data_IF_875142976634
#
_entry.id   IF_875142976634
#
_cell.length_a   1.000
_cell.length_b   1.000
_cell.length_c   1.000
_cell.angle_alpha   90.00
_cell.angle_beta   90.00
_cell.angle_gamma   90.00
#
_symmetry.space_group_name_H-M   'P 1'
#
loop_
_entity.id
_entity.type
_entity.pdbx_description
1 polymer ?
#
# COMPACT_ATOMS: atom_id res chain seq x y z
N UNK A 1 -13.13 24.91 -23.34
CA UNK A 1 -13.84 26.10 -23.15
C UNK A 1 -14.60 26.34 -23.67
N UNK A 2 -15.68 27.01 -22.86
CA UNK A 2 -17.32 27.73 -23.66
C UNK A 2 -17.17 29.01 -24.03
N UNK A 3 -17.21 28.85 -25.27
CA UNK A 3 -17.60 29.77 -26.55
C UNK A 3 -19.07 30.09 -26.54
N UNK A 4 -19.59 31.62 -26.28
CA UNK A 4 -21.10 31.88 -26.43
C UNK A 4 -20.32 33.14 -27.63
N UNK A 5 -20.99 32.27 -28.94
CA UNK A 5 -21.44 33.08 -29.98
C UNK A 5 -22.90 33.30 -29.76
N UNK A 6 -22.51 35.04 -30.13
CA UNK A 6 -23.54 36.11 -30.34
C UNK A 6 -23.76 36.29 -31.58
N UNK A 7 -24.76 35.07 -32.56
CA UNK A 7 -25.33 36.00 -34.27
C UNK A 7 -25.63 37.29 -33.78
N UNK A 8 -25.10 38.58 -33.90
CA UNK A 8 -26.15 39.63 -34.34
C UNK A 8 -26.04 39.92 -35.78
N UNK A 9 -27.45 39.32 -36.42
CA UNK A 9 -27.70 39.55 -37.85
C UNK A 9 -28.30 41.06 -38.13
N UNK A 10 -27.43 42.08 -38.80
CA UNK A 10 -27.30 43.85 -38.68
C UNK A 10 -27.34 43.70 -40.22
N UNK A 11 -28.84 43.95 -40.58
CA UNK A 11 -29.29 44.27 -41.99
C UNK A 11 -28.91 45.47 -42.60
N UNK A 12 -28.37 45.41 -43.94
CA UNK A 12 -27.69 46.37 -44.30
C UNK A 12 -28.60 47.72 -44.46
N UNK A 13 -27.85 49.11 -44.60
CA UNK A 13 -28.44 50.40 -44.31
C UNK A 13 -29.44 50.39 -46.14
N UNK A 14 -30.72 50.87 -45.74
CA UNK A 14 -31.56 51.53 -46.51
C UNK A 14 -32.51 51.49 -46.09
N UNK A 15 -33.26 52.79 -46.84
CA UNK A 15 -34.46 52.76 -46.28
C UNK A 15 -35.72 53.34 -45.01
N UNK A 16 -35.96 54.27 -44.48
CA UNK A 16 -36.91 54.37 -43.64
C UNK A 16 -38.02 54.21 -43.82
N UNK A 17 -38.39 53.34 -42.40
CA UNK A 17 -39.81 52.89 -42.44
C UNK A 17 -39.97 52.52 -41.13
N UNK A 18 -41.10 52.44 -40.52
CA UNK A 18 -41.56 51.93 -39.15
C UNK A 18 -42.26 50.82 -38.97
N UNK A 19 -41.07 49.66 -38.39
CA UNK A 19 -41.55 48.46 -38.05
C UNK A 19 -41.64 48.14 -36.14
N UNK A 20 -42.14 48.02 -35.78
CA UNK A 20 -42.49 47.54 -34.73
C UNK A 20 -41.64 45.98 -34.56
N UNK A 21 -40.65 45.88 -33.46
CA UNK A 21 -39.93 45.06 -33.27
C UNK A 21 -40.44 44.25 -32.21
N UNK A 22 -40.66 42.82 -32.53
CA UNK A 22 -41.46 41.88 -31.98
C UNK A 22 -40.08 41.33 -31.53
N UNK A 23 -39.62 41.57 -30.11
CA UNK A 23 -38.30 40.70 -29.74
C UNK A 23 -38.58 39.58 -29.55
N UNK A 24 -38.55 38.37 -30.34
CA UNK A 24 -38.64 36.92 -30.08
C UNK A 24 -36.74 36.65 -29.77
N UNK A 25 -37.00 36.37 -28.53
CA UNK A 25 -35.62 35.76 -27.50
C UNK A 25 -35.63 34.19 -28.42
N UNK A 26 -34.56 33.99 -29.23
CA UNK A 26 -33.38 32.93 -29.87
C UNK A 26 -33.04 32.57 -28.03
N UNK A 27 -33.27 30.94 -27.44
CA UNK A 27 -32.75 30.03 -26.52
C UNK A 27 -31.56 30.01 -27.16
N UNK A 28 -30.56 30.89 -26.09
CA UNK A 28 -28.85 30.51 -25.95
C UNK A 28 -29.26 28.91 -26.11
N UNK A 29 -28.80 28.05 -26.55
CA UNK A 29 -28.63 26.76 -26.75
C UNK A 29 -26.94 26.97 -26.48
N UNK A 30 -26.82 25.73 -25.10
CA UNK A 30 -25.40 25.30 -24.77
C UNK A 30 -24.73 24.87 -25.75
N UNK A 31 -24.03 25.05 -26.86
CA UNK A 31 -23.74 24.09 -27.76
C UNK A 31 -22.14 23.48 -26.72
N UNK A 32 -22.44 22.81 -26.51
CA UNK A 32 -21.09 21.29 -26.13
C UNK A 32 -20.80 20.52 -27.35
N UNK A 33 -19.54 20.95 -27.47
CA UNK A 33 -18.55 20.18 -28.28
C UNK A 33 -18.15 18.65 -27.71
N UNK A 34 -19.25 18.10 -28.21
CA UNK A 34 -19.72 16.66 -27.86
C UNK A 34 -18.52 15.65 -28.27
N UNK A 35 -18.01 16.07 -29.28
CA UNK A 35 -16.99 15.20 -30.05
C UNK A 35 -15.38 15.09 -29.68
N UNK A 36 -15.20 16.51 -28.90
CA UNK A 36 -13.52 16.73 -28.61
C UNK A 36 -13.59 15.80 -26.96
N UNK A 37 -14.72 15.86 -26.35
CA UNK A 37 -14.77 15.50 -24.90
C UNK A 37 -14.77 13.47 -25.23
N UNK A 38 -15.65 12.83 -26.08
CA UNK A 38 -15.87 11.43 -25.84
C UNK A 38 -14.84 10.70 -26.50
N UNK A 39 -13.86 11.84 -27.45
CA UNK A 39 -12.80 11.39 -27.55
C UNK A 39 -11.64 11.14 -26.71
N UNK A 40 -11.47 11.97 -25.80
CA UNK A 40 -10.56 12.36 -24.95
C UNK A 40 -10.82 11.28 -23.65
N UNK A 41 -12.36 10.84 -23.35
CA UNK A 41 -12.27 9.99 -22.33
C UNK A 41 -12.10 8.79 -22.91
N UNK A 42 -12.32 8.23 -24.02
CA UNK A 42 -11.91 7.20 -24.83
C UNK A 42 -10.60 6.55 -24.55
N UNK A 43 -9.40 7.93 -25.05
CA UNK A 43 -8.42 7.41 -24.75
C UNK A 43 -7.45 7.61 -23.58
N UNK A 44 -8.53 7.99 -22.01
CA UNK A 44 -7.78 7.89 -20.86
C UNK A 44 -8.34 6.47 -20.12
N UNK A 45 -9.22 5.87 -20.66
CA UNK A 45 -9.61 4.57 -20.33
C UNK A 45 -8.77 3.52 -21.17
N UNK A 46 -8.33 3.71 -22.36
CA UNK A 46 -7.11 2.89 -23.09
C UNK A 46 -5.99 3.10 -22.59
N UNK A 47 -5.46 3.77 -21.98
CA UNK A 47 -4.51 4.16 -21.04
C UNK A 47 -4.30 3.66 -19.90
N UNK A 48 -5.66 3.71 -19.18
CA UNK A 48 -5.84 3.09 -18.03
C UNK A 48 -5.79 1.96 -17.64
N UNK A 49 -6.30 0.96 -18.97
CA UNK A 49 -6.17 -0.42 -19.40
C UNK A 49 -4.83 -0.92 -19.74
N UNK A 50 -4.40 -0.28 -20.72
CA UNK A 50 -2.73 -0.20 -20.70
C UNK A 50 -2.02 -0.43 -19.49
N UNK A 51 -2.03 0.32 -18.71
CA UNK A 51 -1.49 0.28 -17.29
C UNK A 51 -1.57 -0.80 -16.31
N UNK A 52 -2.44 -0.95 -16.55
CA UNK A 52 -3.67 -2.19 -15.77
C UNK A 52 -2.78 -3.56 -16.36
N UNK A 53 -2.73 -3.83 -17.68
CA UNK A 53 -1.78 -4.88 -17.78
C UNK A 53 -0.69 -4.69 -18.01
N UNK A 54 0.14 -3.64 -18.25
CA UNK A 54 1.55 -3.45 -17.65
C UNK A 54 2.10 -4.02 -16.39
N UNK A 55 0.72 -3.41 -14.88
CA UNK A 55 1.19 -3.72 -14.44
C UNK A 55 0.88 -4.95 -13.69
N UNK A 56 0.12 -6.07 -14.21
CA UNK A 56 -0.27 -7.09 -13.95
C UNK A 56 1.06 -8.09 -14.40
N UNK A 57 1.28 -7.65 -15.76
CA UNK A 57 2.54 -8.38 -16.10
C UNK A 57 4.05 -8.09 -15.21
N UNK A 58 4.11 -7.11 -14.59
CA UNK A 58 4.67 -6.84 -13.72
C UNK A 58 5.30 -7.60 -12.77
N UNK A 59 3.61 -7.71 -12.01
CA UNK A 59 3.01 -8.32 -11.06
C UNK A 59 3.71 -9.44 -11.30
N UNK A 60 3.28 -10.49 -12.30
CA UNK A 60 3.44 -11.79 -12.76
C UNK A 60 4.63 -12.04 -13.02
N UNK A 61 5.83 -11.41 -13.84
CA UNK A 61 7.11 -11.06 -13.13
C UNK A 61 7.76 -10.62 -12.21
N UNK A 62 7.33 -10.25 -11.04
CA UNK A 62 7.79 -10.52 -9.69
C UNK A 62 7.68 -11.55 -9.23
N UNK A 63 6.57 -12.17 -8.83
CA UNK A 63 5.66 -13.76 -8.79
C UNK A 63 7.15 -14.86 -9.16
N UNK A 64 6.87 -14.83 -10.14
CA UNK A 64 8.34 -15.77 -10.70
C UNK A 64 9.77 -15.31 -10.33
N UNK A 65 10.13 -14.49 -9.70
CA UNK A 65 10.89 -14.34 -9.09
C UNK A 65 11.54 -14.54 -7.53
N UNK A 66 9.95 -14.52 -6.88
CA UNK A 66 9.94 -14.73 -5.72
C UNK A 66 9.83 -16.34 -5.66
N UNK A 67 9.22 -16.77 -6.90
CA UNK A 67 9.03 -18.68 -6.52
C UNK A 67 10.42 -19.12 -6.98
N UNK A 68 11.23 -18.06 -7.39
CA UNK A 68 13.15 -18.91 -7.32
C UNK A 68 13.75 -18.57 -5.74
N UNK A 69 12.86 -18.17 -4.99
CA UNK A 69 13.33 -17.67 -3.61
C UNK A 69 14.40 -19.59 -2.87
N UNK A 70 13.63 -20.46 -3.30
CA UNK A 70 13.37 -21.62 -2.85
C UNK A 70 14.98 -22.28 -3.12
N UNK A 71 15.29 -21.66 -4.55
CA UNK A 71 16.85 -22.32 -5.25
C UNK A 71 18.03 -20.94 -4.45
N UNK A 72 17.43 -20.05 -3.15
CA UNK A 72 18.80 -19.14 -2.90
C UNK A 72 18.01 -19.41 -0.75
N UNK A 73 19.21 -20.47 -0.69
CA UNK A 73 19.22 -20.47 0.90
C UNK A 73 19.63 -19.02 1.63
N UNK A 74 20.10 -18.11 1.04
CA UNK A 74 20.37 -17.13 2.19
C UNK A 74 19.32 -15.92 1.65
N UNK A 75 18.46 -16.04 1.15
CA UNK A 75 17.46 -15.08 1.05
C UNK A 75 16.78 -14.68 2.39
N UNK A 76 16.19 -13.15 2.76
CA UNK A 76 16.42 -13.14 3.89
C UNK A 76 14.71 -14.27 4.77
N UNK A 77 13.72 -14.56 3.81
CA UNK A 77 12.72 -15.72 3.88
C UNK A 77 13.35 -17.00 5.01
N UNK A 78 14.59 -17.70 4.26
CA UNK A 78 15.19 -18.41 5.40
C UNK A 78 15.45 -18.14 6.71
N UNK A 79 15.78 -16.74 6.98
CA UNK A 79 16.05 -16.58 8.28
C UNK A 79 14.98 -16.28 9.33
N UNK A 80 13.54 -16.20 8.58
CA UNK A 80 12.62 -16.06 9.37
C UNK A 80 11.55 -17.57 9.16
N UNK A 81 12.06 -18.14 8.19
CA UNK A 81 11.66 -20.01 8.61
C UNK A 81 12.30 -20.72 9.42
N UNK A 82 13.88 -20.23 9.55
CA UNK A 82 14.57 -21.05 10.16
C UNK A 82 14.48 -20.37 11.99
N UNK A 83 14.18 -19.16 11.78
CA UNK A 83 13.38 -18.57 13.35
C UNK A 83 12.19 -18.81 13.37
N UNK A 84 11.43 -19.21 12.82
CA UNK A 84 9.94 -19.99 13.52
C UNK A 84 10.10 -21.50 13.86
N UNK A 85 11.22 -22.24 13.06
CA UNK A 85 11.68 -23.38 13.96
C UNK A 85 11.77 -23.38 14.67
N UNK A 86 13.23 -22.73 15.26
CA UNK A 86 13.69 -23.00 16.49
C UNK A 86 12.72 -22.47 17.87
N UNK A 87 11.87 -21.42 17.25
CA UNK A 87 10.57 -21.09 18.47
C UNK A 87 9.42 -22.70 18.26
N UNK A 88 9.39 -22.95 17.37
CA UNK A 88 8.88 -24.61 17.39
C UNK A 88 9.74 -25.31 18.32
N UNK A 89 10.84 -25.70 18.05
CA UNK A 89 12.01 -27.32 18.47
C UNK A 89 11.98 -26.12 19.69
N UNK A 90 11.77 -25.15 20.36
CA UNK A 90 12.10 -24.37 21.78
C UNK A 90 13.91 -24.20 21.45
N UNK A 91 14.52 -23.92 20.69
CA UNK A 91 15.84 -23.24 20.10
C UNK A 91 15.57 -21.82 20.59
N UNK A 92 17.35 -21.18 20.28
CA UNK A 92 17.34 -19.94 20.24
C UNK A 92 17.28 -19.27 19.05
N UNK A 93 16.30 -18.71 18.99
CA UNK A 93 15.93 -17.89 17.57
C UNK A 93 17.18 -17.28 16.94
N UNK A 94 18.29 -16.17 17.86
CA UNK A 94 19.57 -15.59 17.23
C UNK A 94 20.41 -16.62 17.11
N UNK A 95 20.39 -17.44 17.11
CA UNK A 95 21.74 -18.73 16.83
C UNK A 95 21.42 -19.44 15.79
N UNK A 96 20.03 -19.22 15.13
CA UNK A 96 19.86 -20.03 13.63
C UNK A 96 20.38 -19.56 12.56
N UNK A 97 20.70 -20.28 11.48
CA UNK A 97 21.08 -19.75 10.00
C UNK A 97 22.26 -18.56 10.42
N UNK A 98 23.23 -19.16 10.98
CA UNK A 98 24.75 -18.26 11.57
C UNK A 98 24.12 -16.86 11.89
N UNK A 99 23.39 -16.60 13.14
CA UNK A 99 22.69 -15.50 13.50
C UNK A 99 22.12 -14.31 12.64
N UNK A 100 21.85 -15.10 11.15
CA UNK A 100 20.74 -14.42 10.29
C UNK A 100 19.59 -13.54 10.51
N UNK A 101 18.92 -14.00 11.74
CA UNK A 101 17.17 -13.49 12.66
C UNK A 101 17.79 -12.45 12.94
N UNK A 102 17.32 -11.47 12.57
CA UNK A 102 17.73 -10.22 13.20
C UNK A 102 16.45 -9.54 13.52
N UNK A 103 15.67 -10.47 13.65
CA UNK A 103 14.03 -9.15 13.24
C UNK A 103 13.52 -9.59 14.63
N UNK A 104 12.10 -8.90 14.89
CA UNK A 104 11.53 -8.80 16.69
C UNK A 104 11.09 -10.23 16.52
N UNK A 105 10.76 -10.82 18.02
CA UNK A 105 10.45 -12.52 17.99
C UNK A 105 9.31 -12.75 17.66
N UNK A 106 8.19 -11.34 17.58
CA UNK A 106 6.80 -11.99 17.02
C UNK A 106 6.75 -12.31 15.89
N UNK A 107 7.92 -12.20 14.88
CA UNK A 107 7.66 -12.46 13.63
C UNK A 107 7.64 -13.70 13.72
N UNK A 108 8.83 -14.74 14.27
CA UNK A 108 9.22 -16.15 14.10
C UNK A 108 8.06 -16.61 14.75
N UNK A 109 7.17 -15.81 15.90
CA UNK A 109 6.16 -16.69 16.40
C UNK A 109 4.72 -17.19 15.93
N UNK A 110 4.75 -15.77 15.17
CA UNK A 110 3.59 -15.78 13.90
C UNK A 110 3.52 -16.57 12.84
N UNK A 111 4.90 -16.93 12.47
CA UNK A 111 5.47 -17.45 11.24
C UNK A 111 5.49 -19.27 11.70
N UNK A 112 4.85 -19.75 12.88
CA UNK A 112 5.87 -20.92 13.62
C UNK A 112 4.88 -21.33 11.98
N UNK A 113 2.97 -21.47 12.29
CA UNK A 113 2.62 -22.01 11.17
C UNK A 113 3.22 -23.05 9.99
N UNK A 114 3.64 -21.94 9.45
CA UNK A 114 4.41 -22.13 8.11
C UNK A 114 5.78 -23.12 8.46
N UNK A 115 5.91 -23.71 9.35
CA UNK A 115 6.78 -24.56 9.44
C UNK A 115 6.86 -26.04 9.39
N UNK A 116 4.76 -26.30 9.19
CA UNK A 116 4.15 -27.25 8.82
C UNK A 116 4.42 -27.72 7.53
N UNK A 117 4.70 -26.95 6.52
CA UNK A 117 5.35 -27.08 5.03
C UNK A 117 6.96 -27.17 4.93
N UNK A 118 7.25 -27.85 3.47
CA UNK A 118 8.67 -27.96 3.55
C UNK A 118 9.28 -26.48 3.27
N UNK A 119 10.74 -26.43 3.78
CA UNK A 119 11.11 -24.94 3.19
C UNK A 119 10.69 -24.13 1.80
N UNK A 120 10.79 -24.39 0.59
CA UNK A 120 10.39 -24.28 -0.43
C UNK A 120 9.12 -24.14 -0.73
N UNK A 121 8.28 -25.20 -0.33
CA UNK A 121 7.00 -24.84 0.11
C UNK A 121 6.45 -23.05 0.57
N UNK A 122 6.56 -22.78 1.89
CA UNK A 122 6.62 -21.91 3.13
C UNK A 122 7.09 -20.91 1.53
N UNK A 123 8.33 -20.69 1.45
CA UNK A 123 8.65 -19.30 0.41
C UNK A 123 7.96 -19.50 -0.90
N UNK A 124 7.16 -20.34 -1.52
CA UNK A 124 6.01 -20.38 -2.09
C UNK A 124 4.60 -19.54 -1.83
N UNK A 125 4.47 -20.41 -0.70
CA UNK A 125 3.41 -19.55 -0.09
C UNK A 125 3.77 -18.26 0.38
N UNK A 126 5.12 -17.98 1.04
CA UNK A 126 5.03 -16.38 1.46
C UNK A 126 5.09 -15.87 0.01
N UNK A 127 5.52 -16.04 -0.99
CA UNK A 127 5.68 -15.15 -1.94
C UNK A 127 4.29 -14.63 -2.66
N UNK A 128 3.55 -15.89 -2.66
CA UNK A 128 1.97 -15.16 -2.61
C UNK A 128 1.02 -14.33 -1.84
N UNK A 129 1.61 -14.51 -0.72
CA UNK A 129 1.19 -13.15 0.27
C UNK A 129 2.21 -12.14 -0.02
N UNK A 130 3.06 -11.81 -0.44
CA UNK A 130 3.73 -10.95 -0.54
C UNK A 130 3.01 -10.03 -2.28
N UNK A 131 2.85 -10.93 -3.03
CA UNK A 131 1.64 -10.28 -4.07
C UNK A 131 0.49 -10.20 -3.47
N UNK A 132 -0.15 -10.81 -2.79
CA UNK A 132 -1.35 -10.28 -1.98
C UNK A 132 -1.69 -8.76 -1.47
N UNK A 133 -0.32 -8.72 -0.82
CA UNK A 133 -0.08 -7.52 0.27
C UNK A 133 0.39 -6.83 -0.78
N UNK A 134 0.89 -6.80 -1.66
CA UNK A 134 1.55 -5.58 -3.08
C UNK A 134 0.46 -5.26 -3.33
N UNK A 135 -0.65 -6.19 -3.96
CA UNK A 135 -1.33 -5.46 -4.87
C UNK A 135 -2.86 -5.05 -3.52
N UNK A 136 -2.69 -5.39 -2.48
CA UNK A 136 -3.88 -4.93 -1.55
C UNK A 136 -3.32 -3.63 -1.14
N UNK A 137 -2.08 -3.29 -0.76
CA UNK A 137 -1.30 -1.92 -0.62
C UNK A 137 -1.20 -0.98 -1.56
N UNK A 138 -0.89 -1.51 -2.89
CA UNK A 138 -1.05 -0.79 -4.10
C UNK A 138 -2.73 -0.12 -4.69
N UNK A 139 -3.79 -0.43 -4.19
CA UNK A 139 -5.20 -0.55 -4.59
C UNK A 139 -5.90 0.42 -3.15
N UNK A 140 -5.09 0.14 -1.74
CA UNK A 140 -5.36 1.18 -0.47
C UNK A 140 -5.17 2.70 -1.48
N UNK A 141 -3.49 2.49 -1.38
CA UNK A 141 -2.61 4.01 -1.86
C UNK A 141 -3.61 4.11 -3.31
N UNK A 142 -4.25 3.63 -4.53
CA UNK A 142 -4.24 4.40 -5.78
C UNK A 142 -6.24 5.10 -5.25
N UNK A 143 -6.85 4.34 -4.07
CA UNK A 143 -8.09 4.58 -4.05
C UNK A 143 -7.97 5.63 -3.03
N UNK A 144 -6.82 5.98 -1.79
CA UNK A 144 -6.35 7.04 -1.28
C UNK A 144 -6.14 8.40 -2.17
N UNK A 145 -5.41 8.43 -3.24
CA UNK A 145 -5.06 9.00 -4.39
C UNK A 145 -6.15 10.10 -4.94
N UNK A 146 -6.93 8.95 -5.21
CA UNK A 146 -7.88 9.51 -6.27
C UNK A 146 -8.99 10.31 -4.99
N UNK A 147 -9.42 10.13 -3.84
CA UNK A 147 -9.96 10.13 -3.38
C UNK A 147 -9.29 12.16 -2.44
N UNK A 148 -7.69 11.48 -1.87
CA UNK A 148 -7.32 13.44 -2.10
C UNK A 148 -7.31 14.39 -2.89
N UNK A 149 -7.20 13.57 -4.34
CA UNK A 149 -7.38 14.45 -5.90
C UNK A 149 -8.69 14.67 -6.16
N UNK A 150 -10.11 14.29 -5.40
CA UNK A 150 -11.47 14.78 -5.97
C UNK A 150 -11.63 14.16 -7.29
N UNK A 151 -11.15 12.76 -8.06
CA UNK A 151 -11.40 12.70 -9.11
C UNK A 151 -12.61 11.56 -8.95
N UNK A 152 -12.98 11.42 -8.39
CA UNK A 152 -14.24 10.29 -7.98
C UNK A 152 -13.47 8.72 -7.96
N UNK A 153 -14.49 8.01 -7.33
CA UNK A 153 -14.21 6.76 -7.69
C UNK A 153 -14.27 6.02 -9.11
N UNK A 154 -13.25 4.90 -9.20
CA UNK A 154 -13.20 4.09 -10.78
C UNK A 154 -11.93 3.42 -10.59
N UNK A 155 -13.01 1.90 -10.57
CA UNK A 155 -12.17 0.89 -10.14
C UNK A 155 -10.72 0.39 -10.99
N UNK A 156 -11.17 1.08 -12.44
CA UNK A 156 -9.93 0.70 -13.77
C UNK A 156 -8.68 2.19 -13.13
N UNK A 157 -9.33 2.93 -12.77
CA UNK A 157 -8.40 4.28 -12.52
C UNK A 157 -7.89 4.15 -11.11
N UNK A 158 -8.65 3.44 -10.56
CA UNK A 158 -7.65 2.44 -9.01
C UNK A 158 -6.37 1.84 -9.25
N UNK A 159 -7.27 0.88 -10.00
CA UNK A 159 -6.02 0.03 -10.69
C UNK A 159 -4.90 0.75 -11.36
N UNK A 160 -5.30 1.42 -12.39
CA UNK A 160 -4.16 2.28 -13.15
C UNK A 160 -3.19 3.30 -12.21
N UNK A 161 -3.62 3.15 -11.18
CA UNK A 161 -2.79 4.19 -10.67
C UNK A 161 -1.89 3.44 -9.23
N UNK A 162 -2.56 2.48 -8.98
CA UNK A 162 -1.66 1.19 -8.47
C UNK A 162 -0.41 0.66 -8.95
N UNK A 163 -0.94 0.18 -10.58
CA UNK A 163 -0.07 -0.46 -11.58
C UNK A 163 1.35 0.94 -11.75
N UNK A 164 0.74 2.28 -11.83
CA UNK A 164 2.22 2.87 -12.08
C UNK A 164 2.65 3.03 -10.58
N UNK A 165 2.40 3.00 -9.53
CA UNK A 165 3.09 3.60 -8.14
C UNK A 165 3.88 2.17 -7.84
N UNK A 166 3.27 0.63 -8.29
CA UNK A 166 3.94 -0.66 -8.62
C UNK A 166 5.05 -0.76 -9.97
N UNK A 167 5.18 -0.30 -10.78
CA UNK A 167 6.14 -0.16 -11.51
C UNK A 167 6.95 1.14 -11.66
N UNK A 168 6.63 2.14 -10.82
CA UNK A 168 8.03 2.89 -10.67
C UNK A 168 9.01 2.52 -9.65
N UNK A 169 8.42 1.58 -8.41
CA UNK A 169 9.45 1.39 -7.60
C UNK A 169 9.58 -0.01 -7.99
N UNK A 170 10.00 -0.63 -8.85
CA UNK A 170 10.22 -1.77 -9.67
C UNK A 170 11.67 -2.43 -9.29
N UNK A 171 12.39 -1.84 -8.73
CA UNK A 171 14.07 -2.14 -8.47
C UNK A 171 13.48 -2.23 -7.05
N UNK A 172 13.32 -2.08 -6.17
CA UNK A 172 12.29 -1.81 -4.88
C UNK A 172 11.99 -2.80 -4.14
N UNK A 173 10.60 -3.40 -5.33
CA UNK A 173 9.90 -4.54 -5.47
C UNK A 173 10.34 -5.93 -5.75
N UNK A 174 11.54 -5.73 -6.99
CA UNK A 174 12.07 -6.66 -7.55
C UNK A 174 13.10 -7.23 -6.27
N UNK A 175 13.68 -6.53 -5.42
CA UNK A 175 14.37 -6.77 -4.36
C UNK A 175 14.09 -7.62 -3.19
N UNK A 176 12.69 -6.78 -2.96
CA UNK A 176 11.28 -7.72 -1.94
C UNK A 176 11.17 -8.74 -2.51
N UNK A 177 11.18 -9.31 -3.82
CA UNK A 177 10.59 -10.48 -3.87
C UNK A 177 11.52 -11.23 -4.27
N UNK A 178 12.73 -11.26 -4.63
CA UNK A 178 14.10 -11.82 -4.61
C UNK A 178 14.26 -12.46 -3.47
N UNK A 179 14.52 -11.53 -2.29
CA UNK A 179 14.80 -11.72 -1.08
C UNK A 179 13.96 -12.77 -0.15
N UNK A 180 12.36 -12.62 -0.77
CA UNK A 180 11.55 -12.72 0.28
C UNK A 180 11.20 -11.98 1.57
N UNK A 181 11.06 -10.52 1.57
CA UNK A 181 11.88 -9.90 2.82
C UNK A 181 10.10 -10.04 3.50
N UNK A 182 10.09 -8.96 4.48
CA UNK A 182 8.69 -8.53 5.24
C UNK A 182 8.32 -7.35 5.31
N UNK A 183 8.94 -6.41 4.21
CA UNK A 183 8.55 -5.32 4.53
C UNK A 183 7.30 -4.69 4.20
N UNK A 184 6.73 -5.84 3.02
CA UNK A 184 5.09 -5.32 2.33
C UNK A 184 3.76 -5.26 3.70
N UNK A 185 4.60 -6.02 4.91
CA UNK A 185 3.93 -6.57 6.38
C UNK A 185 4.04 -4.99 6.59
N UNK A 186 4.67 -4.27 6.90
CA UNK A 186 5.25 -2.93 7.79
C UNK A 186 4.23 -1.56 6.59
N UNK A 187 4.78 -1.88 5.30
CA UNK A 187 3.97 -1.09 4.50
C UNK A 187 2.50 -0.91 4.22
N UNK A 188 2.10 -2.51 4.54
CA UNK A 188 0.45 -2.15 4.44
C UNK A 188 -0.01 -1.61 6.04
N UNK A 189 0.56 -1.60 7.03
CA UNK A 189 0.41 -1.23 8.51
C UNK A 189 0.10 0.56 8.36
N UNK A 190 1.87 0.62 7.73
CA UNK A 190 1.73 2.09 7.47
C UNK A 190 0.69 3.12 6.78
N UNK A 191 0.16 1.88 5.45
CA UNK A 191 -0.81 2.27 4.30
C UNK A 191 -2.08 2.77 5.26
N UNK A 192 -2.91 1.09 6.25
CA UNK A 192 -3.68 1.43 6.87
C UNK A 192 -3.96 2.49 8.19
N UNK A 193 -2.51 2.67 8.59
CA UNK A 193 -2.68 3.94 9.88
C UNK A 193 -2.80 5.26 8.63
N UNK A 194 -2.21 5.86 8.19
CA UNK A 194 -2.47 7.02 7.31
C UNK A 194 -3.81 7.11 6.69
N UNK A 195 -4.78 5.79 6.33
CA UNK A 195 -5.90 5.66 6.47
C UNK A 195 -7.01 6.25 7.20
N UNK A 196 -6.69 5.89 8.55
CA UNK A 196 -7.27 5.48 9.89
C UNK A 196 -6.65 6.96 10.69
N UNK A 197 -5.79 7.51 10.74
CA UNK A 197 -5.17 8.52 11.47
C UNK A 197 -6.68 9.84 11.78
N UNK A 198 -6.97 10.14 10.70
CA UNK A 198 -7.68 11.40 10.50
C UNK A 198 -9.08 10.90 11.20
N UNK A 199 -9.86 9.32 11.00
CA UNK A 199 -10.95 8.76 11.55
C UNK A 199 -11.47 8.29 12.89
N UNK A 200 -9.65 7.21 12.87
CA UNK A 200 -9.58 6.61 13.76
C UNK A 200 -8.49 6.24 14.55
N UNK A 201 -7.89 7.34 15.21
CA UNK A 201 -6.83 7.46 15.51
C UNK A 201 -6.19 6.44 16.14
N UNK A 202 -7.16 5.91 17.32
CA UNK A 202 -6.74 4.13 17.67
C UNK A 202 -6.37 3.42 17.27
N UNK A 203 -7.24 3.11 15.97
CA UNK A 203 -6.69 2.00 14.89
C UNK A 203 -5.42 2.38 14.17
N UNK A 204 -5.29 3.67 14.04
CA UNK A 204 -3.77 4.04 13.44
C UNK A 204 -2.94 3.91 13.68
N UNK A 205 -2.81 4.57 15.19
CA UNK A 205 -1.74 3.89 16.31
C UNK A 205 -1.54 2.53 16.19
N UNK A 206 -2.28 1.65 16.65
CA UNK A 206 -2.53 -0.01 16.91
C UNK A 206 -1.83 -0.34 15.58
N UNK A 207 -2.35 -0.36 14.36
CA UNK A 207 -1.31 -0.91 13.53
C UNK A 207 0.24 -0.20 13.46
N UNK A 208 0.48 0.74 13.30
CA UNK A 208 2.12 1.24 13.65
C UNK A 208 2.49 0.27 14.29
N UNK A 209 2.09 0.02 15.94
CA UNK A 209 2.44 -0.54 16.73
C UNK A 209 2.89 -1.89 16.79
N UNK A 210 1.96 -2.37 15.90
CA UNK A 210 1.89 -3.92 15.41
C UNK A 210 3.09 -4.26 14.68
N UNK A 211 3.16 -3.25 13.81
CA UNK A 211 4.19 -3.04 12.91
C UNK A 211 5.72 -3.20 13.13
N UNK A 212 5.49 -2.35 14.69
CA UNK A 212 6.90 -2.89 15.20
C UNK A 212 7.49 -4.10 15.94
N UNK A 213 6.48 -5.10 15.74
CA UNK A 213 6.46 -6.47 15.79
C UNK A 213 6.92 -7.38 15.04
N UNK A 214 7.13 -7.07 13.60
CA UNK A 214 7.50 -6.70 12.19
C UNK A 214 8.77 -6.55 11.90
N UNK A 215 9.39 -5.23 12.12
CA UNK A 215 10.02 -4.63 12.01
C UNK A 215 10.68 -3.33 13.15
N UNK A 216 11.58 -3.39 13.77
CA UNK A 216 11.70 -2.24 14.72
C UNK A 216 11.31 -0.83 13.84
N UNK A 217 11.55 -0.82 12.51
CA UNK A 217 11.93 0.79 11.85
C UNK A 217 10.54 1.52 12.62
N UNK A 218 9.41 1.11 12.46
CA UNK A 218 8.15 2.03 12.84
C UNK A 218 7.72 2.47 14.19
N UNK A 219 8.76 2.13 14.98
CA UNK A 219 8.82 3.04 16.14
C UNK A 219 9.52 4.21 16.65
N UNK A 220 9.80 5.06 15.35
CA UNK A 220 10.25 6.40 14.58
C UNK A 220 8.98 6.97 14.71
N UNK A 221 8.18 6.12 14.31
CA UNK A 221 6.74 7.20 14.33
C UNK A 221 6.07 7.48 15.56
N UNK A 222 5.98 6.81 16.78
CA UNK A 222 5.53 7.50 17.55
C UNK A 222 6.19 8.54 18.62
N UNK A 223 7.83 9.11 18.12
CA UNK A 223 7.79 10.32 18.62
C UNK A 223 6.76 11.23 17.74
N UNK A 224 7.02 11.42 16.54
CA UNK A 224 6.07 12.08 15.49
C UNK A 224 4.35 12.02 15.99
N UNK A 225 3.88 11.09 16.32
CA UNK A 225 2.81 11.22 16.76
C UNK A 225 2.45 11.98 17.91
N UNK A 226 3.43 11.68 19.28
CA UNK A 226 3.90 12.69 20.43
C UNK A 226 4.02 13.91 20.30
N UNK A 227 4.47 14.49 19.36
CA UNK A 227 5.04 16.00 18.25
C UNK A 227 3.67 16.12 18.08
N UNK A 228 3.08 15.68 17.11
CA UNK A 228 1.72 15.95 16.71
C UNK A 228 0.32 16.14 17.52
N UNK A 229 0.41 15.77 18.89
CA UNK A 229 -0.32 15.60 19.72
C UNK A 229 -1.48 14.50 19.80
N UNK A 230 -1.38 13.97 19.22
CA UNK A 230 -2.16 12.79 18.54
C UNK A 230 -2.40 11.57 19.55
N UNK A 231 -2.57 11.94 20.84
CA UNK A 231 -2.41 10.82 22.14
C UNK A 231 -3.31 9.91 22.11
N UNK A 232 -4.52 9.91 21.43
CA UNK A 232 -5.21 8.57 21.08
C UNK A 232 -4.76 7.84 19.81
N UNK A 233 -3.62 8.12 19.00
CA UNK A 233 -2.60 7.27 18.19
C UNK A 233 -1.52 6.80 18.68
N UNK A 234 -0.81 7.67 19.52
CA UNK A 234 0.04 7.31 20.73
C UNK A 234 0.09 6.59 21.44
N UNK A 235 -1.27 6.11 22.40
CA UNK A 235 -1.71 5.70 23.81
C UNK A 235 -2.06 4.35 22.82
N UNK A 236 -2.47 3.86 21.71
CA UNK A 236 -2.87 3.09 20.89
C UNK A 236 -1.44 2.09 20.42
N UNK A 237 -0.70 3.02 20.16
CA UNK A 237 0.93 2.66 19.65
C UNK A 237 1.60 1.84 20.60
N UNK A 238 1.72 2.69 21.62
CA UNK A 238 2.34 2.45 22.78
C UNK A 238 1.66 1.11 23.82
N UNK A 239 0.72 0.70 23.35
CA UNK A 239 -0.01 -0.13 23.96
C UNK A 239 0.23 -1.56 22.82
N UNK A 240 0.14 -1.09 22.08
CA UNK A 240 -0.18 -2.60 20.85
C UNK A 240 1.83 -2.89 20.76
N UNK A 241 2.44 -1.89 21.16
CA UNK A 241 3.54 -2.39 20.94
C UNK A 241 4.32 -2.79 22.16
N UNK A 242 3.60 -2.44 23.30
CA UNK A 242 3.84 -3.52 24.98
C UNK A 242 2.91 -4.77 24.60
N UNK A 243 1.92 -5.25 23.65
CA UNK A 243 1.44 -6.43 23.29
C UNK A 243 2.33 -7.25 22.76
N UNK A 244 2.80 -6.23 21.41
CA UNK A 244 4.20 -6.72 20.41
C UNK A 244 5.37 -7.80 21.18
N UNK A 245 5.48 -6.76 21.86
CA UNK A 245 6.98 -7.04 22.44
C UNK A 245 7.17 -8.50 23.59
N UNK A 246 5.46 -8.22 23.91
CA UNK A 246 5.52 -9.11 25.57
C UNK A 246 4.72 -10.42 24.95
N UNK A 247 3.93 -10.36 24.07
CA UNK A 247 3.33 -11.27 23.32
C UNK A 247 4.00 -12.75 23.56
N UNK A 248 5.37 -12.37 22.43
CA UNK A 248 5.90 -13.85 22.31
C UNK A 248 6.29 -14.54 23.79
N UNK A 249 6.40 -14.43 24.72
CA UNK A 249 6.58 -14.77 25.99
C UNK A 249 6.23 -15.57 26.41
N UNK A 250 4.35 -15.67 25.96
CA UNK A 250 3.51 -16.87 26.17
C UNK A 250 4.12 -17.82 25.60
N UNK A 251 4.71 -17.76 24.78
CA UNK A 251 5.73 -19.10 23.50
C UNK A 251 6.71 -19.38 23.78
N UNK A 252 7.63 -18.45 24.10
CA UNK A 252 9.21 -18.41 24.79
C UNK A 252 9.36 -18.42 25.87
N UNK A 253 8.56 -18.67 27.16
CA UNK A 253 8.87 -17.90 28.37
C UNK A 253 9.20 -16.60 28.57
N UNK A 254 9.09 -16.03 29.55
CA UNK A 254 9.39 -14.62 30.04
C UNK A 254 11.01 -14.61 29.98
N UNK A 255 11.76 -15.67 30.46
CA UNK A 255 12.99 -15.30 30.87
C UNK A 255 14.14 -15.34 29.58
N UNK A 256 13.22 -15.81 28.73
CA UNK A 256 14.22 -15.86 27.21
C UNK A 256 13.52 -14.59 26.11
N UNK A 257 12.33 -14.31 26.70
CA UNK A 257 11.58 -13.14 25.89
C UNK A 257 12.58 -12.04 26.40
N UNK A 258 12.47 -11.81 27.42
CA UNK A 258 13.19 -10.18 28.02
C UNK A 258 14.67 -10.80 27.67
N UNK A 259 15.73 -12.01 27.69
CA UNK A 259 16.76 -11.96 27.10
C UNK A 259 17.13 -11.21 25.64
N UNK A 260 16.26 -11.87 24.68
CA UNK A 260 15.66 -11.51 23.22
C UNK A 260 15.94 -10.32 23.56
N UNK A 261 14.39 -9.53 23.76
CA UNK A 261 14.73 -7.80 24.07
C UNK A 261 16.14 -7.06 24.50
N UNK A 262 16.62 -7.70 25.01
CA UNK A 262 18.02 -7.27 25.27
C UNK A 262 19.19 -7.34 24.19
N UNK A 263 19.15 -8.80 23.95
CA UNK A 263 19.95 -8.48 22.89
C UNK A 263 19.75 -7.20 21.62
N UNK A 264 18.31 -7.48 21.52
CA UNK A 264 17.99 -6.43 20.29
C UNK A 264 17.77 -4.86 20.33
N UNK A 265 17.58 -4.20 21.74
CA UNK A 265 18.58 -3.19 22.55
C UNK A 265 19.89 -2.50 22.15
N UNK A 266 20.75 -3.76 22.25
CA UNK A 266 22.12 -3.49 22.36
C UNK A 266 22.83 -3.30 21.34
N UNK A 267 22.18 -3.80 19.81
CA UNK A 267 23.35 -3.79 18.63
C UNK A 267 23.90 -4.98 19.08
#
# INVERSE_FOLDING_TARGET
>A
MTHIRCGMDVPGRGGALSVHAEGRQLPCGIVRDGNTSAGKERWRHVADVALVVLGAGFLAWLVSRGLRVGDQPNADFFDFYFGAVAVRDGQDLYRVNDGGYIYPPLLAVVLRPMTLLEPTTAANVWTMLLAALLITTAWLVGEETQRRLGLGFSRVRTAALASVAVVMLGQTWKSEFQWGNSNLLVLLAVVLSLRWVERWPAWSGAALGVAVGVKYLPIVLLPYLLVRRNWWAAGAFAGALGVVLLGPAMVLGWERNLEYLGVAFRG
#
